data_IF_776854278650
#
_entry.id   IF_776854278650
#
_cell.length_a   1.000
_cell.length_b   1.000
_cell.length_c   1.000
_cell.angle_alpha   90.00
_cell.angle_beta   90.00
_cell.angle_gamma   90.00
#
_symmetry.space_group_name_H-M   'P 1'
#
loop_
_entity.id
_entity.type
_entity.pdbx_description
1 polymer ?
#
# COMPACT_ATOMS: atom_id res chain seq x y z
N UNK A 1 24.44 -6.47 -23.96
CA UNK A 1 23.43 -5.80 -22.83
C UNK A 1 22.33 -6.31 -23.04
N UNK A 2 21.71 -7.04 -22.03
CA UNK A 2 19.98 -7.21 -21.69
C UNK A 2 18.96 -6.39 -21.17
N UNK A 3 19.36 -5.27 -20.25
CA UNK A 3 18.81 -4.45 -19.90
C UNK A 3 19.33 -3.08 -19.26
N UNK A 4 18.57 -1.74 -18.44
CA UNK A 4 18.97 -0.76 -17.94
C UNK A 4 17.82 -0.80 -16.97
N UNK A 5 18.06 -0.36 -15.89
CA UNK A 5 17.40 0.26 -15.07
C UNK A 5 17.81 1.11 -14.28
N UNK A 6 17.21 2.09 -13.81
CA UNK A 6 17.39 3.07 -12.95
C UNK A 6 17.18 3.00 -11.42
N UNK A 7 18.19 2.45 -10.24
CA UNK A 7 17.94 1.95 -9.10
C UNK A 7 17.61 3.67 -8.01
N UNK A 8 18.24 4.75 -8.38
CA UNK A 8 18.33 5.98 -7.52
C UNK A 8 18.50 7.03 -8.37
N UNK A 9 18.09 8.19 -7.96
CA UNK A 9 18.81 9.27 -8.72
C UNK A 9 20.42 9.63 -8.99
N UNK A 10 21.07 8.21 -8.44
CA UNK A 10 22.51 8.38 -8.81
C UNK A 10 22.99 7.43 -9.45
N UNK A 11 22.39 6.33 -9.33
CA UNK A 11 22.51 4.73 -9.73
C UNK A 11 21.66 4.13 -11.15
N UNK A 12 22.40 3.89 -12.21
CA UNK A 12 21.45 2.83 -13.43
C UNK A 12 22.23 1.38 -13.19
N UNK A 13 21.30 0.40 -13.11
CA UNK A 13 21.86 -1.12 -13.07
C UNK A 13 21.86 -1.48 -14.46
N UNK A 14 22.97 -1.82 -15.32
CA UNK A 14 22.83 -2.35 -16.04
C UNK A 14 22.63 -4.10 -16.41
N UNK A 15 22.64 -4.94 -16.89
CA UNK A 15 22.46 -6.23 -17.08
C UNK A 15 23.10 -6.98 -18.53
N UNK A 16 23.66 -7.78 -18.26
CA UNK A 16 24.38 -8.68 -19.18
C UNK A 16 24.23 -10.07 -19.13
N UNK A 17 24.43 -10.55 -20.96
CA UNK A 17 24.90 -11.53 -21.21
C UNK A 17 25.88 -12.56 -20.43
N UNK A 18 26.79 -11.70 -20.50
CA UNK A 18 27.88 -12.22 -20.34
C UNK A 18 28.98 -11.07 -19.66
N UNK A 19 29.58 -10.88 -18.45
CA UNK A 19 30.84 -10.14 -17.76
C UNK A 19 32.52 -10.94 -17.99
N UNK A 20 32.64 -12.57 -18.12
CA UNK A 20 33.67 -12.95 -17.82
C UNK A 20 34.29 -12.25 -18.83
N UNK A 21 35.91 -11.76 -17.92
CA UNK A 21 36.99 -11.65 -18.42
C UNK A 21 37.11 -9.91 -19.16
N UNK A 22 35.87 -8.89 -18.78
CA UNK A 22 35.67 -7.81 -19.24
C UNK A 22 35.75 -7.06 -18.01
N UNK A 23 36.99 -5.96 -18.33
CA UNK A 23 37.06 -4.69 -17.27
C UNK A 23 36.04 -3.77 -17.13
N UNK A 24 35.99 -2.87 -15.92
CA UNK A 24 35.12 -1.39 -16.07
C UNK A 24 35.32 -0.62 -17.45
N UNK A 25 36.88 -0.53 -17.24
CA UNK A 25 37.47 0.22 -18.40
C UNK A 25 37.18 0.29 -20.01
N UNK A 26 36.90 -0.99 -20.07
CA UNK A 26 36.03 -1.93 -21.30
C UNK A 26 34.98 -1.40 -21.55
N UNK A 27 33.85 -1.71 -20.39
CA UNK A 27 33.06 -1.06 -20.59
C UNK A 27 32.65 0.46 -21.20
N UNK A 28 33.30 1.18 -20.08
CA UNK A 28 33.24 2.41 -20.32
C UNK A 28 33.42 3.27 -21.43
N UNK A 29 34.36 2.64 -22.20
CA UNK A 29 34.77 3.10 -23.70
C UNK A 29 33.49 2.99 -24.50
N UNK A 30 32.93 1.86 -24.73
CA UNK A 30 31.68 1.74 -25.79
C UNK A 30 30.23 2.13 -24.97
N UNK A 31 30.13 2.06 -23.92
CA UNK A 31 29.55 2.56 -23.32
C UNK A 31 28.84 4.24 -23.61
N UNK A 32 27.65 4.32 -23.51
CA UNK A 32 27.18 5.63 -23.78
C UNK A 32 25.70 5.77 -23.42
N UNK A 33 25.45 6.83 -22.41
CA UNK A 33 24.39 7.11 -21.50
C UNK A 33 23.83 8.31 -22.15
N UNK A 34 22.35 8.63 -22.43
CA UNK A 34 21.81 10.33 -23.15
C UNK A 34 20.73 10.65 -22.11
N UNK A 35 20.52 11.32 -22.23
CA UNK A 35 19.46 12.65 -22.03
C UNK A 35 18.12 11.75 -22.82
N UNK A 36 17.08 12.61 -22.79
CA UNK A 36 15.80 12.27 -23.90
C UNK A 36 16.16 13.48 -25.35
N UNK A 37 16.86 14.35 -24.97
CA UNK A 37 17.33 15.33 -26.19
C UNK A 37 18.39 14.56 -26.88
N UNK A 38 19.32 13.80 -26.60
CA UNK A 38 20.23 12.75 -27.15
C UNK A 38 21.06 13.39 -26.63
N UNK A 39 21.56 14.27 -25.64
CA UNK A 39 22.63 15.27 -25.08
C UNK A 39 23.33 13.96 -24.14
N UNK A 40 24.45 13.64 -24.12
CA UNK A 40 25.44 12.96 -23.14
C UNK A 40 25.54 13.18 -21.51
N UNK A 41 25.17 11.88 -21.06
CA UNK A 41 25.24 12.19 -19.42
C UNK A 41 27.18 12.28 -19.21
N UNK A 42 27.35 12.92 -18.13
CA UNK A 42 28.85 12.36 -17.68
C UNK A 42 28.72 11.52 -16.36
N UNK A 43 29.31 10.10 -16.76
CA UNK A 43 29.40 9.04 -15.91
C UNK A 43 30.65 9.35 -15.15
N UNK A 44 30.81 8.55 -13.66
CA UNK A 44 31.47 8.87 -12.42
C UNK A 44 32.12 7.52 -12.50
N UNK A 45 31.90 6.75 -12.29
CA UNK A 45 32.35 5.14 -11.67
C UNK A 45 30.99 4.42 -12.50
N UNK A 46 31.79 2.83 -12.69
CA UNK A 46 31.16 1.69 -12.93
C UNK A 46 31.78 0.57 -12.05
N UNK A 47 30.54 0.27 -11.40
CA UNK A 47 30.99 -0.95 -10.62
C UNK A 47 30.85 -2.76 -11.43
N UNK A 48 31.68 -3.49 -11.16
CA UNK A 48 30.66 -4.84 -12.27
C UNK A 48 30.89 -5.73 -10.83
N UNK A 49 29.54 -6.17 -11.30
CA UNK A 49 29.21 -7.79 -10.56
C UNK A 49 29.50 -8.73 -11.31
N UNK A 50 30.30 -9.73 -11.40
CA UNK A 50 30.30 -10.13 -12.60
C UNK A 50 29.50 -12.15 -12.11
N UNK A 51 29.41 -11.59 -10.44
CA UNK A 51 28.54 -13.09 -10.51
C UNK A 51 27.08 -12.67 -10.77
N UNK A 52 26.54 -11.77 -10.51
CA UNK A 52 25.01 -11.83 -11.30
C UNK A 52 24.98 -11.33 -12.71
N UNK A 53 26.33 -10.82 -13.22
CA UNK A 53 26.42 -10.29 -14.80
C UNK A 53 25.65 -8.58 -14.71
N UNK A 54 25.63 -8.06 -13.67
CA UNK A 54 25.61 -6.88 -13.80
C UNK A 54 26.30 -6.11 -13.58
N UNK A 55 26.30 -4.37 -14.13
CA UNK A 55 27.23 -3.38 -13.60
C UNK A 55 26.03 -2.07 -13.35
N UNK A 56 26.92 -2.03 -11.84
CA UNK A 56 26.15 -0.43 -11.65
C UNK A 56 27.02 1.02 -12.17
N UNK A 57 26.30 1.47 -12.63
CA UNK A 57 26.62 2.88 -13.04
C UNK A 57 26.69 4.14 -11.87
N UNK A 58 28.01 4.78 -11.51
CA UNK A 58 27.30 6.12 -10.37
C UNK A 58 27.34 7.21 -11.66
N UNK A 59 26.57 8.04 -11.29
CA UNK A 59 26.23 9.23 -11.64
C UNK A 59 25.34 10.53 -11.38
N UNK A 60 25.08 11.25 -12.03
CA UNK A 60 23.34 12.52 -11.46
C UNK A 60 22.25 11.82 -12.67
N UNK A 61 21.88 10.82 -12.05
CA UNK A 61 20.22 10.42 -12.97
C UNK A 61 19.17 11.35 -12.40
N UNK A 62 19.09 12.53 -11.98
CA UNK A 62 18.18 12.92 -11.93
C UNK A 62 16.29 12.60 -12.42
N UNK A 63 15.44 12.21 -11.52
CA UNK A 63 14.24 11.24 -11.88
C UNK A 63 13.49 12.22 -13.30
N UNK A 64 13.25 13.48 -12.54
CA UNK A 64 13.26 14.29 -13.96
C UNK A 64 13.21 13.89 -15.38
N UNK A 65 14.58 13.72 -15.74
CA UNK A 65 15.52 13.44 -16.82
C UNK A 65 15.00 12.03 -17.53
N UNK A 66 14.42 10.98 -16.84
CA UNK A 66 13.76 9.69 -17.24
C UNK A 66 12.78 9.62 -18.52
N UNK A 67 12.80 8.66 -19.36
CA UNK A 67 14.23 7.71 -19.07
C UNK A 67 15.37 8.25 -19.81
N UNK A 68 16.60 7.49 -19.26
CA UNK A 68 17.35 7.27 -19.51
C UNK A 68 17.62 6.92 -21.05
N UNK A 69 18.64 7.04 -22.28
CA UNK A 69 18.89 5.62 -23.02
C UNK A 69 20.48 5.65 -22.66
N UNK A 70 20.41 4.12 -22.73
CA UNK A 70 21.75 3.82 -22.27
C UNK A 70 22.00 2.62 -23.54
N UNK A 71 23.00 3.04 -24.24
CA UNK A 71 23.55 1.95 -25.81
C UNK A 71 25.21 1.56 -25.54
N UNK A 72 25.41 0.55 -25.30
CA UNK A 72 26.29 -0.39 -25.38
C UNK A 72 26.74 -1.02 -26.63
N UNK A 73 27.59 -1.01 -27.53
CA UNK A 73 27.88 -1.62 -29.05
C UNK A 73 26.65 -1.19 -29.61
N UNK A 74 26.04 -2.10 -30.24
CA UNK A 74 25.11 -2.23 -30.87
C UNK A 74 23.31 -2.22 -29.82
N UNK A 75 23.38 -2.65 -28.93
CA UNK A 75 22.33 -2.75 -27.67
C UNK A 75 21.67 -1.52 -27.42
N UNK A 76 20.61 -0.59 -27.59
CA UNK A 76 20.30 0.19 -26.52
C UNK A 76 19.06 0.02 -26.24
N UNK A 77 18.90 0.72 -24.57
CA UNK A 77 17.89 0.63 -23.72
C UNK A 77 17.75 1.66 -23.48
N UNK A 78 15.86 2.24 -22.62
CA UNK A 78 15.43 3.04 -22.01
C UNK A 78 15.28 2.54 -20.69
N UNK A 79 15.89 3.27 -19.86
CA UNK A 79 16.02 2.88 -18.39
C UNK A 79 14.01 2.72 -17.71
N UNK A 80 14.22 2.13 -17.28
CA UNK A 80 12.95 2.10 -16.56
C UNK A 80 12.54 2.17 -15.25
N UNK A 81 11.37 2.88 -14.64
CA UNK A 81 10.84 3.12 -13.08
C UNK A 81 11.29 1.72 -12.90
N UNK A 82 12.27 1.62 -12.37
CA UNK A 82 12.25 0.59 -11.28
C UNK A 82 11.74 0.66 -9.34
N UNK A 83 11.34 -0.68 -8.94
CA UNK A 83 10.39 -0.34 -7.67
C UNK A 83 11.44 0.09 -6.59
N UNK A 84 12.78 -0.16 -6.74
CA UNK A 84 13.69 0.80 -5.83
C UNK A 84 14.18 2.35 -6.52
N UNK A 85 14.19 2.91 -7.48
CA UNK A 85 13.89 4.14 -7.58
C UNK A 85 12.99 4.59 -6.90
N UNK A 86 11.62 3.98 -7.22
CA UNK A 86 10.27 4.05 -6.23
C UNK A 86 10.74 4.57 -4.77
N UNK A 87 11.00 3.47 -4.45
CA UNK A 87 11.46 3.56 -3.16
C UNK A 87 12.70 4.92 -2.69
N UNK A 88 13.61 5.26 -3.43
CA UNK A 88 14.83 6.07 -3.05
C UNK A 88 13.65 7.24 -3.47
N UNK A 89 12.72 7.31 -3.94
CA UNK A 89 12.43 8.72 -4.32
C UNK A 89 11.12 9.56 -3.45
N UNK A 90 10.38 7.87 -2.94
CA UNK A 90 8.80 7.77 -2.77
C UNK A 90 8.87 7.08 -1.38
N UNK A 91 9.50 6.48 -0.78
CA UNK A 91 9.56 6.18 0.68
C UNK A 91 8.93 7.24 1.78
N UNK A 92 8.27 6.66 2.13
CA UNK A 92 7.39 7.63 3.39
C UNK A 92 7.40 6.93 4.54
N UNK A 93 7.71 7.20 5.74
CA UNK A 93 7.85 6.46 7.03
C UNK A 93 6.86 7.44 8.27
N UNK A 94 5.94 8.10 7.18
CA UNK A 94 4.58 9.32 8.27
C UNK A 94 3.85 7.77 8.17
N UNK A 95 2.12 8.60 9.08
CA UNK A 95 1.19 8.00 8.92
C UNK A 95 0.70 7.42 8.05
N UNK A 96 -0.12 6.52 7.20
CA UNK A 96 -1.27 6.27 6.24
C UNK A 96 -2.51 5.84 7.24
N UNK A 97 -3.25 6.19 6.16
CA UNK A 97 -4.80 5.64 6.40
C UNK A 97 -5.57 6.86 6.96
N UNK A 98 -6.56 6.35 7.49
CA UNK A 98 -7.73 7.58 7.99
C UNK A 98 -7.38 7.39 9.38
N UNK A 99 -7.56 8.30 10.06
CA UNK A 99 -7.12 8.67 11.32
C UNK A 99 -8.34 10.09 11.55
N UNK A 100 -9.48 9.07 12.44
CA UNK A 100 -10.71 10.09 13.43
C UNK A 100 -9.67 11.31 13.99
N UNK A 101 -10.02 12.39 14.49
CA UNK A 101 -10.08 13.39 15.37
C UNK A 101 -10.74 13.66 15.97
N UNK A 102 -10.63 14.76 17.18
CA UNK A 102 -11.92 15.79 17.81
C UNK A 102 -12.99 15.16 17.98
N UNK A 103 -12.54 13.44 18.65
CA UNK A 103 -14.11 12.91 18.50
C UNK A 103 -14.81 12.60 17.62
N UNK A 104 -14.21 12.39 16.52
CA UNK A 104 -15.15 12.03 15.12
C UNK A 104 -15.42 13.50 14.43
N UNK A 105 -15.06 14.79 14.83
CA UNK A 105 -15.76 16.17 13.92
C UNK A 105 -14.34 16.29 12.78
N UNK A 106 -13.45 15.69 12.88
CA UNK A 106 -12.14 15.65 12.05
C UNK A 106 -11.47 14.43 11.81
N UNK A 107 -11.43 14.04 9.98
CA UNK A 107 -10.36 12.81 9.75
C UNK A 107 -9.40 13.40 9.15
N UNK A 108 -8.25 13.19 9.77
CA UNK A 108 -6.41 13.02 8.74
C UNK A 108 -6.62 12.16 8.15
N UNK A 109 -6.63 12.00 6.30
CA UNK A 109 -6.44 11.05 5.37
C UNK A 109 -5.34 11.29 4.84
N UNK A 110 -4.84 10.13 5.03
CA UNK A 110 -3.33 9.86 3.98
C UNK A 110 -3.14 8.72 3.23
N UNK A 111 -2.81 8.85 1.77
CA UNK A 111 -2.56 7.70 1.15
C UNK A 111 -1.34 7.80 0.10
N UNK A 112 -0.96 6.99 -0.04
CA UNK A 112 0.65 7.08 -0.91
C UNK A 112 -0.35 6.23 -2.16
N UNK A 113 0.37 6.62 -3.06
CA UNK A 113 0.13 6.73 -4.48
C UNK A 113 0.70 8.25 -5.48
N UNK A 114 2.53 7.42 -5.84
CA UNK A 114 3.30 8.86 -6.33
C UNK A 114 3.28 9.02 -7.60
N UNK A 115 2.21 7.80 -8.50
CA UNK A 115 1.82 8.09 -9.64
C UNK A 115 0.74 8.56 -10.46
N UNK A 116 -0.33 8.88 -9.00
CA UNK A 116 -1.28 10.01 -9.48
C UNK A 116 -1.16 10.99 -9.91
N UNK A 117 -2.01 11.36 -10.60
CA UNK A 117 -2.05 13.25 -11.14
C UNK A 117 -3.61 13.51 -10.57
N UNK A 118 -4.55 12.69 -9.81
CA UNK A 118 -5.36 12.99 -8.68
C UNK A 118 -5.67 12.03 -8.16
N UNK A 119 -6.30 11.99 -6.51
CA UNK A 119 -6.93 11.20 -5.66
C UNK A 119 -8.10 11.92 -5.42
N UNK A 120 -9.07 11.56 -5.31
CA UNK A 120 -10.26 11.98 -4.66
C UNK A 120 -10.65 10.42 -3.81
N UNK A 121 -11.18 11.60 -2.26
CA UNK A 121 -11.97 10.71 -1.25
C UNK A 121 -13.28 10.60 -1.83
N UNK A 122 -14.23 9.60 -2.14
CA UNK A 122 -15.76 9.63 -2.02
C UNK A 122 -16.26 8.65 -0.56
N UNK A 123 -17.06 9.42 0.35
CA UNK A 123 -17.76 9.40 1.38
C UNK A 123 -19.13 8.43 1.16
N UNK A 124 -19.20 7.84 1.72
CA UNK A 124 -20.73 7.20 1.43
C UNK A 124 -21.57 7.00 2.68
N UNK A 125 -22.72 7.01 3.00
CA UNK A 125 -23.62 7.11 3.78
C UNK A 125 -23.27 5.78 4.81
N UNK A 126 -23.54 5.80 6.27
CA UNK A 126 -23.06 5.16 7.26
C UNK A 126 -24.22 4.24 7.10
N UNK A 127 -25.85 4.70 7.02
CA UNK A 127 -26.53 3.24 6.91
C UNK A 127 -27.29 3.42 5.86
N UNK A 128 -26.71 3.65 4.37
CA UNK A 128 -26.97 3.16 3.32
C UNK A 128 -25.41 3.38 2.41
N UNK A 129 -24.35 2.09 2.43
CA UNK A 129 -23.24 2.25 1.88
C UNK A 129 -23.23 2.56 0.34
N UNK A 130 -24.29 2.57 -0.47
CA UNK A 130 -24.26 2.74 -1.73
C UNK A 130 -25.00 4.08 -1.92
N UNK A 131 -25.51 4.81 -0.84
CA UNK A 131 -25.34 6.50 -0.99
C UNK A 131 -23.80 7.38 -0.90
N UNK A 132 -23.68 8.03 -2.27
CA UNK A 132 -22.42 8.86 -1.91
C UNK A 132 -23.12 10.27 -1.43
N UNK A 133 -22.39 10.39 -0.40
CA UNK A 133 -22.71 12.19 0.42
C UNK A 133 -22.07 13.39 -0.28
N UNK A 134 -20.36 13.06 -0.78
CA UNK A 134 -19.66 13.90 -1.81
C UNK A 134 -18.68 13.71 -1.96
N UNK A 135 -18.10 13.71 -2.45
CA UNK A 135 -16.38 13.66 -3.09
C UNK A 135 -15.50 15.10 -2.56
N UNK A 136 -14.02 14.65 -2.01
CA UNK A 136 -13.46 15.64 -2.05
C UNK A 136 -11.84 15.35 -2.76
N UNK A 137 -11.30 16.21 -3.52
CA UNK A 137 -9.75 16.15 -4.05
C UNK A 137 -8.79 16.30 -3.05
N UNK A 138 -8.25 15.17 -2.50
CA UNK A 138 -6.87 15.40 -1.44
C UNK A 138 -5.69 16.15 -2.25
N UNK A 139 -5.05 17.21 -1.37
CA UNK A 139 -4.23 17.59 -1.65
C UNK A 139 -2.44 16.56 -1.85
N UNK A 140 -1.83 17.01 -3.20
CA UNK A 140 -0.71 16.31 -2.86
C UNK A 140 0.60 16.81 -1.84
N UNK A 141 0.75 15.49 -0.95
CA UNK A 141 1.77 15.38 -0.46
C UNK A 141 3.51 15.42 -0.72
N UNK A 142 4.54 15.19 0.70
CA UNK A 142 5.71 14.98 0.42
C UNK A 142 5.47 13.25 0.06
N UNK A 143 6.68 12.63 -0.57
CA UNK A 143 7.39 11.58 -1.18
C UNK A 143 5.89 10.73 -2.14
N UNK A 144 5.19 11.34 -2.59
CA UNK A 144 4.22 11.24 -3.39
C UNK A 144 2.67 10.64 -2.42
N UNK A 145 2.51 11.03 -1.17
CA UNK A 145 1.55 10.90 -0.30
C UNK A 145 0.21 11.81 -0.70
N UNK A 146 -1.15 11.79 -1.01
CA UNK A 146 -2.45 11.99 -1.17
C UNK A 146 -3.11 12.61 0.21
N UNK A 147 -3.28 13.41 0.77
CA UNK A 147 -3.29 13.85 2.23
C UNK A 147 -4.24 15.03 2.33
N UNK A 148 -5.42 15.15 3.26
CA UNK A 148 -6.30 16.57 3.83
C UNK A 148 -6.45 16.07 5.10
N UNK A 149 -7.14 17.03 6.06
CA UNK A 149 -8.09 17.14 6.84
C UNK A 149 -9.40 17.24 6.28
N UNK A 150 -10.63 16.12 6.76
CA UNK A 150 -11.63 16.35 6.06
C UNK A 150 -12.61 16.94 7.77
N UNK A 151 -13.48 17.33 7.29
CA UNK A 151 -14.27 17.80 8.48
C UNK A 151 -15.68 17.43 8.09
N UNK A 152 -16.24 16.93 9.23
CA UNK A 152 -17.63 16.60 8.97
C UNK A 152 -18.81 17.35 8.07
N UNK A 153 -18.55 18.51 8.60
CA UNK A 153 -19.15 19.80 8.21
C UNK A 153 -19.10 19.58 6.58
N UNK A 154 -17.81 19.43 6.42
CA UNK A 154 -17.95 19.58 4.30
C UNK A 154 -18.96 18.66 3.77
N UNK A 155 -19.33 17.54 4.57
CA UNK A 155 -20.53 16.57 3.91
C UNK A 155 -21.59 17.05 4.56
N UNK A 156 -21.92 17.76 5.16
CA UNK A 156 -23.53 18.21 6.14
C UNK A 156 -23.15 17.07 7.42
N UNK A 157 -22.22 16.85 7.66
CA UNK A 157 -22.45 16.06 9.14
C UNK A 157 -21.65 16.72 10.46
N UNK A 158 -22.35 16.10 11.17
CA UNK A 158 -21.65 15.90 12.66
C UNK A 158 -20.97 15.57 12.97
N UNK A 159 -20.55 14.14 12.55
CA UNK A 159 -19.49 13.42 12.84
C UNK A 159 -18.96 12.33 11.80
N UNK A 160 -18.13 12.22 11.38
CA UNK A 160 -17.50 11.25 10.62
C UNK A 160 -17.80 9.67 10.98
N UNK A 161 -17.94 9.07 12.04
CA UNK A 161 -17.85 7.78 12.93
C UNK A 161 -18.85 6.77 12.44
N UNK A 162 -18.18 5.92 11.32
CA UNK A 162 -18.94 4.95 11.05
C UNK A 162 -19.88 5.10 9.57
N UNK A 163 -19.21 6.76 9.01
CA UNK A 163 -19.00 6.72 7.29
C UNK A 163 -18.54 5.89 7.27
N UNK A 164 -18.32 5.40 5.47
CA UNK A 164 -17.67 4.68 4.74
C UNK A 164 -16.90 5.68 3.46
N UNK A 165 -15.84 5.27 3.03
CA UNK A 165 -14.79 5.81 1.97
C UNK A 165 -14.26 4.80 1.09
N UNK A 166 -13.92 5.51 0.10
CA UNK A 166 -13.24 4.48 -0.90
C UNK A 166 -12.32 5.80 -1.69
N UNK A 167 -10.99 5.61 -2.51
CA UNK A 167 -10.59 6.45 -2.63
C UNK A 167 -10.40 6.17 -4.52
N UNK A 168 -10.53 7.59 -5.67
CA UNK A 168 -10.99 7.14 -6.47
C UNK A 168 -9.38 7.86 -7.47
N UNK A 169 -8.58 7.16 -7.96
CA UNK A 169 -7.06 7.33 -8.39
C UNK A 169 -7.14 7.36 -9.77
N UNK A 170 -6.66 8.69 -10.60
CA UNK A 170 -6.73 9.31 -11.69
C UNK A 170 -5.28 9.19 -12.32
N UNK A 171 -5.13 7.85 -13.27
CA UNK A 171 -3.39 8.48 -14.08
C UNK A 171 -4.35 8.29 -15.56
N UNK A 172 -3.43 9.52 -16.60
CA UNK A 172 -4.22 10.33 -17.60
C UNK A 172 -5.12 10.19 -17.65
N UNK A 173 -6.03 9.53 -18.67
CA UNK A 173 -7.81 9.17 -18.80
C UNK A 173 -8.17 7.84 -18.04
N UNK A 174 -7.03 7.61 -17.54
CA UNK A 174 -7.89 6.10 -16.65
C UNK A 174 -8.10 6.86 -14.85
N UNK A 175 -9.31 6.31 -14.80
CA UNK A 175 -9.88 6.31 -12.98
C UNK A 175 -10.18 4.79 -12.47
N UNK A 176 -9.73 4.69 -11.14
CA UNK A 176 -9.99 3.29 -10.79
C UNK A 176 -9.90 3.74 -9.28
N UNK A 177 -11.62 2.74 -8.66
CA UNK A 177 -11.82 3.23 -7.23
C UNK A 177 -10.76 1.48 -6.58
N UNK A 178 -10.31 2.50 -5.62
CA UNK A 178 -9.39 1.52 -4.83
C UNK A 178 -9.74 1.67 -3.30
N UNK A 179 -9.61 0.03 -2.58
CA UNK A 179 -9.62 0.52 -0.91
C UNK A 179 -8.63 0.97 -0.26
N UNK A 180 -8.65 1.86 0.52
CA UNK A 180 -7.33 2.27 1.24
C UNK A 180 -7.20 0.37 1.90
N UNK A 181 -5.56 0.58 1.91
CA UNK A 181 -4.84 -0.39 2.35
C UNK A 181 -5.07 -0.37 4.01
N UNK A 182 -4.85 0.87 4.39
CA UNK A 182 -4.21 1.23 5.76
C UNK A 182 -5.99 1.21 6.52
N UNK A 183 -7.00 0.86 5.62
CA UNK A 183 -8.35 0.64 6.38
C UNK A 183 -8.63 -0.11 7.75
N UNK A 184 -9.07 0.83 8.89
CA UNK A 184 -9.11 -0.10 10.53
C UNK A 184 -10.84 -1.48 10.60
N UNK A 185 -11.09 -0.38 9.53
CA UNK A 185 -12.81 -1.64 9.62
C UNK A 185 -13.25 -0.95 8.26
N UNK A 186 -14.40 -1.94 7.99
CA UNK A 186 -15.72 -1.98 6.35
C UNK A 186 -16.66 -1.96 6.82
N UNK A 187 -16.95 -1.34 5.79
CA UNK A 187 -18.37 -1.67 5.40
C UNK A 187 -19.05 -3.21 4.93
N UNK A 188 -20.09 -3.43 5.46
CA UNK A 188 -20.44 -5.07 5.06
C UNK A 188 -20.50 -5.53 3.72
N UNK A 189 -19.55 -6.35 3.45
CA UNK A 189 -19.31 -6.81 1.98
C UNK A 189 -19.72 -8.42 1.71
N UNK A 190 -20.61 -8.13 0.54
CA UNK A 190 -20.84 -9.36 -0.38
C UNK A 190 -20.33 -9.53 -1.78
N UNK A 191 -19.61 -10.70 -2.22
CA UNK A 191 -18.81 -10.73 -3.19
C UNK A 191 -19.36 -11.08 -4.37
N UNK A 192 -20.82 -11.29 -4.08
CA UNK A 192 -21.84 -11.53 -5.10
C UNK A 192 -22.47 -10.11 -5.71
N UNK A 193 -22.18 -9.02 -5.07
CA UNK A 193 -22.34 -7.57 -5.64
C UNK A 193 -21.40 -7.53 -6.78
N UNK A 194 -20.14 -8.13 -6.99
CA UNK A 194 -19.31 -7.45 -7.40
C UNK A 194 -19.27 -7.10 -9.08
N UNK A 195 -20.57 -7.39 -9.72
CA UNK A 195 -21.02 -7.02 -10.91
C UNK A 195 -22.02 -5.81 -10.68
N UNK A 196 -21.90 -5.25 -9.82
CA UNK A 196 -22.96 -3.85 -9.64
C UNK A 196 -22.44 -3.19 -10.35
N UNK A 197 -21.04 -2.68 -9.43
CA UNK A 197 -20.13 -1.35 -9.96
C UNK A 197 -18.80 -1.59 -9.61
N UNK A 198 -17.96 -0.94 -10.16
CA UNK A 198 -16.38 -0.34 -9.53
C UNK A 198 -16.42 -0.46 -8.09
N UNK A 199 -17.09 0.05 -7.44
CA UNK A 199 -17.20 0.35 -6.32
C UNK A 199 -17.99 -0.41 -5.07
N UNK A 200 -18.24 -1.65 -5.78
CA UNK A 200 -19.02 -2.76 -5.68
C UNK A 200 -17.61 -3.92 -5.68
N UNK A 201 -16.84 -3.53 -6.57
CA UNK A 201 -15.48 -4.56 -6.69
C UNK A 201 -14.33 -5.05 -5.35
N UNK A 202 -14.67 -3.98 -4.70
CA UNK A 202 -13.97 -4.38 -3.87
C UNK A 202 -14.75 -3.57 -2.30
N UNK A 203 -14.65 -3.73 -1.09
CA UNK A 203 -15.06 -3.30 0.54
C UNK A 203 -14.88 -1.67 0.22
N UNK A 204 -15.52 -0.90 0.82
CA UNK A 204 -15.28 0.09 1.72
C UNK A 204 -15.15 0.62 2.65
N UNK A 205 -14.27 1.05 3.00
CA UNK A 205 -13.11 1.57 4.32
C UNK A 205 -14.32 2.24 5.18
N UNK A 206 -14.14 2.04 6.26
CA UNK A 206 -15.12 2.47 7.39
C UNK A 206 -13.98 3.70 8.37
N UNK A 207 -14.49 4.59 8.87
CA UNK A 207 -13.80 5.98 9.82
C UNK A 207 -14.53 4.97 11.05
N UNK A 208 -13.25 4.82 11.73
CA UNK A 208 -13.64 4.25 13.26
C UNK A 208 -12.54 4.97 13.69
N UNK A 209 -12.29 5.01 15.44
CA UNK A 209 -11.72 4.91 16.20
C UNK A 209 -11.52 4.11 17.07
N UNK A 210 -10.62 2.80 16.75
CA UNK A 210 -10.56 1.73 17.89
C UNK A 210 -10.32 1.92 19.11
N UNK A 211 -9.57 3.18 19.33
CA UNK A 211 -9.72 3.48 20.73
C UNK A 211 -10.68 3.33 22.01
N UNK A 212 -11.96 3.42 21.02
CA UNK A 212 -13.34 3.90 21.32
C UNK A 212 -14.12 2.36 22.08
N UNK A 213 -13.72 1.47 20.93
CA UNK A 213 -14.04 -0.03 21.16
C UNK A 213 -13.29 -0.68 22.16
N UNK A 214 -14.06 -1.92 22.42
CA UNK A 214 -13.74 -2.91 23.12
C UNK A 214 -13.07 -2.69 24.62
N UNK A 215 -12.43 -3.95 25.36
CA UNK A 215 -12.19 -3.76 27.13
C UNK A 215 -11.05 -2.40 26.89
N UNK A 216 -11.28 -1.52 28.19
CA UNK A 216 -9.84 -0.57 28.17
C UNK A 216 -9.06 -1.29 28.87
N UNK A 217 -8.83 -2.14 29.48
CA UNK A 217 -7.26 -2.59 29.82
C UNK A 217 -7.20 -4.00 29.27
N UNK A 218 -7.62 -4.30 27.85
CA UNK A 218 -7.28 -5.39 27.05
C UNK A 218 -5.35 -5.44 26.87
N UNK A 219 -4.90 -6.54 27.31
CA UNK A 219 -3.11 -6.11 27.63
C UNK A 219 -2.90 -7.91 26.78
N UNK A 220 -1.66 -7.97 27.39
CA UNK A 220 -0.69 -9.43 26.96
C UNK A 220 -1.16 -10.43 27.47
N UNK A 221 -1.40 -11.77 27.33
CA UNK A 221 -1.82 -12.89 27.83
C UNK A 221 -0.64 -13.14 29.30
N UNK A 222 -1.04 -13.35 30.29
CA UNK A 222 -0.19 -14.17 31.77
C UNK A 222 -0.41 -15.30 31.65
N UNK A 223 0.76 -16.03 30.73
CA UNK A 223 0.47 -17.52 30.78
C UNK A 223 1.44 -18.52 31.73
N UNK A 224 0.86 -19.14 32.14
CA UNK A 224 1.71 -20.11 33.53
C UNK A 224 2.94 -20.41 33.20
N UNK A 225 4.39 -20.14 33.37
CA UNK A 225 5.17 -21.29 32.92
C UNK A 225 5.77 -21.17 31.78
N UNK A 226 5.03 -19.90 31.17
CA UNK A 226 5.64 -19.95 29.55
C UNK A 226 6.74 -18.73 29.99
N UNK A 227 8.15 -19.09 29.04
CA UNK A 227 9.32 -18.65 29.34
C UNK A 227 9.70 -18.15 28.06
N UNK A 228 9.50 -19.25 27.53
CA UNK A 228 10.11 -19.34 26.12
C UNK A 228 8.73 -19.85 25.01
N UNK A 229 9.79 -19.65 23.80
CA UNK A 229 8.42 -20.00 22.44
C UNK A 229 8.41 -21.91 22.39
N UNK A 230 9.54 -22.39 23.19
CA UNK A 230 9.42 -23.92 23.33
C UNK A 230 7.94 -24.28 24.06
N UNK A 231 7.93 -23.59 25.11
CA UNK A 231 7.07 -23.77 25.98
C UNK A 231 5.58 -23.71 25.51
N UNK A 232 5.47 -23.33 24.15
CA UNK A 232 4.05 -23.20 23.52
C UNK A 232 3.52 -24.34 22.98
N UNK A 233 2.10 -24.34 23.13
CA UNK A 233 1.27 -25.79 22.83
C UNK A 233 0.36 -24.73 22.03
N UNK A 234 0.56 -24.69 20.80
CA UNK A 234 -0.35 -24.08 19.70
C UNK A 234 -1.54 -25.13 19.54
N UNK A 235 -2.96 -24.21 19.56
CA UNK A 235 -4.22 -24.82 18.94
C UNK A 235 -5.06 -24.15 18.21
N UNK A 236 -4.76 -24.81 16.67
CA UNK A 236 -4.95 -24.12 15.36
C UNK A 236 -6.93 -24.47 15.72
N UNK A 237 -7.68 -23.56 15.01
CA UNK A 237 -9.08 -23.55 14.90
C UNK A 237 -9.58 -22.25 14.12
N UNK A 238 -11.18 -22.52 13.74
CA UNK A 238 -11.21 -21.66 12.80
C UNK A 238 -12.63 -21.18 13.37
N UNK A 239 -12.93 -19.61 13.72
CA UNK A 239 -14.25 -19.08 14.61
C UNK A 239 -15.27 -19.44 13.96
N UNK A 240 -15.66 -20.22 12.92
CA UNK A 240 -16.76 -20.51 12.58
C UNK A 240 -17.11 -22.03 12.69
N UNK A 241 -16.11 -23.14 12.70
CA UNK A 241 -16.28 -24.28 12.60
C UNK A 241 -16.39 -25.01 14.07
N UNK A 242 -15.41 -24.02 14.92
CA UNK A 242 -15.79 -23.98 16.01
C UNK A 242 -17.06 -24.47 16.82
N UNK A 243 -17.86 -23.87 16.12
CA UNK A 243 -19.46 -23.03 17.32
C UNK A 243 -20.50 -22.98 16.22
N UNK A 244 -20.31 -24.28 14.56
CA UNK A 244 -21.35 -24.38 13.99
C UNK A 244 -21.94 -25.48 13.89
N UNK A 245 -21.27 -26.27 14.93
CA UNK A 245 -22.14 -27.93 14.99
C UNK A 245 -23.50 -27.46 15.44
N UNK A 246 -24.58 -28.27 14.69
CA UNK A 246 -25.96 -27.98 14.99
C UNK A 246 -26.07 -28.65 16.39
N UNK A 247 -25.46 -29.68 16.79
CA UNK A 247 -25.76 -30.34 18.32
C UNK A 247 -25.51 -29.52 19.56
N UNK A 248 -24.73 -28.71 19.81
CA UNK A 248 -25.03 -27.22 20.73
C UNK A 248 -25.89 -26.19 19.96
N UNK A 249 -26.67 -25.86 19.24
CA UNK A 249 -26.82 -25.10 19.04
C UNK A 249 -27.88 -24.33 19.95
N UNK A 250 -28.58 -25.35 20.87
CA UNK A 250 -29.69 -24.55 21.92
C UNK A 250 -28.41 -24.39 23.09
N UNK A 251 -27.55 -24.76 23.18
CA UNK A 251 -26.48 -23.98 24.56
C UNK A 251 -25.60 -22.71 23.84
N UNK A 252 -26.02 -21.99 22.51
CA UNK A 252 -25.19 -21.02 22.76
C UNK A 252 -25.95 -19.69 22.95
N UNK A 253 -25.87 -19.03 23.46
CA UNK A 253 -26.04 -17.67 23.53
C UNK A 253 -26.09 -16.36 22.61
N UNK A 254 -25.37 -17.04 22.03
CA UNK A 254 -25.01 -15.54 20.62
C UNK A 254 -24.96 -16.36 19.60
N UNK A 255 -25.27 -16.04 18.22
CA UNK A 255 -25.12 -16.39 17.22
C UNK A 255 -23.84 -17.03 16.66
N UNK A 256 -23.97 -18.31 15.84
CA UNK A 256 -23.35 -19.39 16.17
C UNK A 256 -21.74 -18.69 14.70
N UNK A 257 -20.53 -19.22 14.71
CA UNK A 257 -19.42 -18.67 13.78
C UNK A 257 -19.40 -17.47 13.83
N UNK A 258 -19.27 -17.08 15.40
CA UNK A 258 -19.45 -15.27 15.78
C UNK A 258 -17.86 -15.26 16.35
N UNK A 259 -17.59 -14.31 17.02
CA UNK A 259 -16.36 -14.22 17.83
C UNK A 259 -17.34 -14.07 19.16
N UNK A 260 -18.55 -13.73 19.55
CA UNK A 260 -19.21 -13.76 20.82
C UNK A 260 -19.73 -15.35 21.13
N UNK A 261 -19.87 -16.10 20.20
CA UNK A 261 -20.27 -17.64 20.17
C UNK A 261 -18.90 -18.27 20.75
N UNK A 262 -17.29 -18.12 20.07
CA UNK A 262 -16.30 -18.18 20.18
C UNK A 262 -15.66 -17.90 21.80
N UNK A 263 -15.63 -16.90 22.21
CA UNK A 263 -15.97 -16.51 23.28
C UNK A 263 -16.63 -17.31 24.80
N UNK A 264 -17.83 -17.07 24.14
CA UNK A 264 -18.49 -17.90 25.19
C UNK A 264 -18.49 -18.97 25.50
N UNK A 265 -17.94 -20.22 24.16
CA UNK A 265 -17.62 -21.18 24.54
C UNK A 265 -16.11 -21.84 25.47
N UNK A 266 -15.77 -20.35 25.72
CA UNK A 266 -14.08 -20.60 26.52
C UNK A 266 -14.99 -20.09 28.16
N UNK A 267 -16.43 -20.09 28.31
CA UNK A 267 -17.04 -19.35 29.41
C UNK A 267 -16.64 -17.90 29.87
N UNK A 268 -16.20 -16.99 28.70
CA UNK A 268 -15.73 -15.29 28.49
C UNK A 268 -16.88 -14.93 28.04
N UNK A 269 -17.96 -14.32 28.85
CA UNK A 269 -18.97 -13.66 28.45
C UNK A 269 -19.03 -12.18 29.12
#
# INVERSE_FOLDING_TARGET
MTGAQQLSPSQIELSFTNLDEVSSEDILKDLKVTYKDGNSVILKQLELDTKFKKATLTGDFVAKNLPYKVTFGNDSFKTSDSWRLKVALYSYDGELGARLEENGTKAHVTLWSPSADQVDIIVYDKNNQDKVLAEHTLSKGLRGTWQDDLLATDFGLENLTGYFYQYRIKRGDQSVIVLDPYAKSLAAWNSDNVSQGPEHKIAKAAFVDLANYGPKDLDYAKIPNFKSREDAIIYEDHVRDFTSDKAISAELKHQFGTFAAFAGAFGLS
#
